data_IF_178886567659
#
_entry.id   IF_178886567659
#
_cell.length_a   1.000
_cell.length_b   1.000
_cell.length_c   1.000
_cell.angle_alpha   90.00
_cell.angle_beta   90.00
_cell.angle_gamma   90.00
#
_symmetry.space_group_name_H-M   'P 1'
#
loop_
_entity.id
_entity.type
_entity.pdbx_description
1 polymer ?
#
# COMPACT_ATOMS: atom_id res chain seq x y z
N UNK A 1 -10.86 -52.88 67.26
CA UNK A 1 -9.63 -52.77 66.73
C UNK A 1 -10.30 -51.87 65.78
N UNK A 2 -9.44 -50.64 65.73
CA UNK A 2 -9.82 -49.27 64.99
C UNK A 2 -10.34 -49.47 63.69
N UNK A 3 -11.24 -48.89 63.17
CA UNK A 3 -10.46 -47.90 61.72
C UNK A 3 -12.03 -47.01 61.50
N UNK A 4 -12.10 -45.66 61.34
CA UNK A 4 -12.45 -44.58 60.35
C UNK A 4 -13.80 -44.22 59.91
N UNK A 5 -14.74 -43.49 60.36
CA UNK A 5 -14.82 -42.29 60.28
C UNK A 5 -14.84 -42.19 58.37
N UNK A 6 -16.32 -41.59 58.48
CA UNK A 6 -16.75 -40.48 57.70
C UNK A 6 -15.92 -39.80 56.17
N UNK A 7 -17.18 -39.59 55.24
CA UNK A 7 -16.60 -39.23 54.27
C UNK A 7 -17.68 -38.51 53.72
N UNK A 8 -17.78 -37.81 54.51
CA UNK A 8 -19.37 -36.56 53.77
C UNK A 8 -18.57 -35.31 52.94
N UNK A 9 -19.33 -34.74 52.15
CA UNK A 9 -18.47 -33.57 51.34
C UNK A 9 -17.84 -33.99 49.82
N UNK A 10 -18.72 -33.97 48.50
CA UNK A 10 -17.98 -33.71 47.37
C UNK A 10 -19.33 -33.29 45.94
N UNK A 11 -20.51 -32.71 46.27
CA UNK A 11 -21.51 -31.77 45.70
C UNK A 11 -20.99 -30.98 45.28
N UNK A 12 -19.76 -30.49 45.63
CA UNK A 12 -19.81 -28.94 45.19
C UNK A 12 -18.59 -28.52 44.39
N UNK A 13 -18.37 -28.71 43.18
CA UNK A 13 -17.25 -28.61 42.33
C UNK A 13 -17.33 -28.71 40.71
N UNK A 14 -18.28 -28.64 40.24
CA UNK A 14 -18.53 -28.63 38.54
C UNK A 14 -20.09 -27.96 37.79
N UNK A 15 -19.86 -26.29 38.88
CA UNK A 15 -20.74 -25.37 38.05
C UNK A 15 -20.36 -24.08 38.31
N UNK A 16 -18.93 -23.92 37.88
CA UNK A 16 -18.02 -22.50 37.56
C UNK A 16 -17.39 -22.22 36.64
N UNK A 17 -16.71 -23.41 35.78
CA UNK A 17 -16.35 -23.41 34.61
C UNK A 17 -16.38 -23.44 33.48
N UNK A 18 -17.66 -23.47 33.05
CA UNK A 18 -18.82 -22.77 31.61
C UNK A 18 -18.90 -21.60 31.57
N UNK A 19 -18.62 -20.17 32.15
CA UNK A 19 -18.84 -19.15 31.91
C UNK A 19 -17.88 -17.97 32.15
N UNK A 20 -15.81 -18.75 31.81
CA UNK A 20 -15.59 -17.85 30.94
C UNK A 20 -14.54 -17.74 29.67
N UNK A 21 -15.04 -18.48 29.15
CA UNK A 21 -14.93 -18.85 27.58
C UNK A 21 -15.55 -18.32 26.79
N UNK A 22 -16.72 -17.47 26.59
CA UNK A 22 -17.60 -17.07 25.77
C UNK A 22 -17.51 -15.36 25.83
N UNK A 23 -16.32 -14.44 26.38
CA UNK A 23 -16.00 -13.50 26.38
C UNK A 23 -15.11 -12.88 25.60
N UNK A 24 -13.66 -13.32 25.39
CA UNK A 24 -12.59 -13.02 24.63
C UNK A 24 -13.15 -12.87 22.79
N UNK A 25 -14.39 -13.72 22.26
CA UNK A 25 -14.56 -13.86 21.21
C UNK A 25 -14.91 -12.34 20.09
N UNK A 26 -16.01 -11.64 21.20
CA UNK A 26 -16.88 -10.80 20.60
C UNK A 26 -15.59 -9.57 20.66
N UNK A 27 -14.44 -9.05 21.49
CA UNK A 27 -13.57 -8.16 21.45
C UNK A 27 -12.65 -7.94 20.13
N UNK A 28 -12.41 -9.15 20.12
CA UNK A 28 -11.28 -9.66 18.86
C UNK A 28 -12.23 -8.98 17.72
N UNK A 29 -13.34 -9.21 17.09
CA UNK A 29 -13.58 -8.95 15.58
C UNK A 29 -13.93 -7.64 15.97
N UNK A 30 -14.00 -6.71 17.09
CA UNK A 30 -14.38 -5.03 16.88
C UNK A 30 -12.82 -4.03 16.82
N UNK A 31 -11.65 -5.05 17.17
CA UNK A 31 -10.32 -4.67 16.63
C UNK A 31 -10.24 -4.57 15.10
N UNK A 32 -10.70 -5.77 14.31
CA UNK A 32 -10.66 -5.65 13.12
C UNK A 32 -11.30 -4.80 12.61
N UNK A 33 -11.97 -4.01 13.11
CA UNK A 33 -12.75 -3.04 12.25
C UNK A 33 -11.90 -2.14 11.77
N UNK A 34 -10.18 -2.04 12.00
CA UNK A 34 -9.60 -1.38 11.62
C UNK A 34 -9.09 -1.23 10.36
N UNK A 35 -9.00 -0.39 8.93
CA UNK A 35 -9.28 -0.18 7.57
C UNK A 35 -9.87 -1.21 6.83
N UNK A 36 -10.85 -0.73 6.56
CA UNK A 36 -11.30 -0.78 4.61
C UNK A 36 -10.07 -1.23 3.58
N UNK A 37 -9.10 -2.12 3.64
CA UNK A 37 -8.13 -2.42 2.91
C UNK A 37 -8.46 -2.10 1.16
N UNK A 38 -9.20 -1.18 0.84
CA UNK A 38 -9.63 -1.16 -0.49
C UNK A 38 -8.64 -2.41 -1.48
N UNK A 39 -9.29 -3.16 -1.72
CA UNK A 39 -8.56 -4.40 -2.05
C UNK A 39 -8.35 -4.47 -3.47
N UNK A 40 -6.87 -4.41 -3.25
CA UNK A 40 -5.62 -4.45 -4.26
C UNK A 40 -5.79 -5.39 -5.11
N UNK A 41 -5.51 -5.54 -6.43
CA UNK A 41 -5.78 -6.46 -7.13
C UNK A 41 -4.18 -6.43 -8.23
N UNK A 42 -3.62 -6.91 -7.84
CA UNK A 42 -2.82 -7.66 -8.86
C UNK A 42 -2.63 -8.37 -10.25
N UNK A 43 -3.65 -8.98 -10.01
CA UNK A 43 -4.55 -10.05 -11.31
C UNK A 43 -5.03 -9.02 -12.35
N UNK A 44 -5.27 -7.65 -12.11
CA UNK A 44 -5.98 -6.78 -13.43
C UNK A 44 -5.74 -7.01 -14.46
N UNK A 45 -6.36 -7.84 -15.74
CA UNK A 45 -5.67 -7.89 -17.16
C UNK A 45 -5.12 -7.16 -17.90
N UNK A 46 -6.61 -5.68 -17.70
CA UNK A 46 -6.41 -4.42 -18.19
C UNK A 46 -4.91 -3.86 -17.64
N UNK A 47 -3.79 -3.53 -18.37
CA UNK A 47 -2.56 -3.15 -17.97
C UNK A 47 -2.79 -1.29 -17.84
N UNK A 48 -3.91 -0.54 -18.26
CA UNK A 48 -4.14 0.60 -18.00
C UNK A 48 -4.67 0.73 -16.36
N UNK A 49 -5.64 -0.29 -15.72
CA UNK A 49 -6.22 -0.41 -14.79
C UNK A 49 -5.26 -0.75 -13.69
N UNK A 50 -4.74 -1.52 -13.83
CA UNK A 50 -3.98 -1.91 -13.38
C UNK A 50 -2.73 -1.06 -12.68
N UNK A 51 -2.25 -0.13 -13.35
CA UNK A 51 -1.49 0.88 -13.07
C UNK A 51 -2.10 1.45 -12.38
N UNK A 52 -3.42 2.65 -12.50
CA UNK A 52 -4.21 3.06 -11.62
C UNK A 52 -4.61 2.27 -10.12
N UNK A 53 -4.75 0.99 -9.90
CA UNK A 53 -5.33 0.46 -8.68
C UNK A 53 -3.62 0.48 -8.03
N UNK A 54 -2.24 -0.21 -9.02
CA UNK A 54 -1.17 -0.38 -8.34
C UNK A 54 -0.87 1.62 -8.02
N UNK A 55 -1.45 2.26 -8.51
CA UNK A 55 -0.33 3.83 -8.16
C UNK A 55 -1.46 3.80 -7.02
N UNK A 56 -2.66 3.89 -6.37
CA UNK A 56 -3.46 3.86 -5.55
C UNK A 56 -3.09 3.33 -4.20
N UNK A 57 -3.04 2.04 -4.68
CA UNK A 57 -2.02 1.15 -3.31
C UNK A 57 -0.99 1.71 -2.92
N UNK A 58 0.01 2.25 -4.20
CA UNK A 58 1.43 3.38 -3.67
C UNK A 58 0.97 4.53 -2.96
N UNK A 59 0.50 5.07 -3.13
CA UNK A 59 -0.79 6.11 -2.69
C UNK A 59 -1.09 6.34 -0.98
N UNK A 60 -1.59 5.29 -0.78
CA UNK A 60 -2.18 4.59 -0.03
C UNK A 60 -1.12 4.42 1.20
N UNK A 61 0.12 3.50 0.99
CA UNK A 61 1.15 3.04 1.62
C UNK A 61 2.22 4.20 1.69
N UNK A 62 1.92 5.14 0.89
CA UNK A 62 2.61 5.95 1.22
C UNK A 62 2.28 6.77 2.38
N UNK A 63 1.01 7.43 2.44
CA UNK A 63 -0.03 7.94 3.54
C UNK A 63 0.48 6.86 4.50
N UNK A 64 0.24 5.74 4.37
CA UNK A 64 0.98 4.42 5.63
C UNK A 64 2.00 5.40 6.64
N UNK A 65 3.39 5.10 5.80
CA UNK A 65 4.67 4.99 6.06
C UNK A 65 4.90 6.38 6.35
N UNK A 66 4.65 7.51 6.33
CA UNK A 66 5.03 8.94 6.28
C UNK A 66 3.71 9.36 7.07
N UNK A 67 2.78 9.49 7.47
CA UNK A 67 1.58 9.59 8.28
C UNK A 67 2.12 10.44 9.61
N UNK A 68 3.14 10.32 10.40
CA UNK A 68 3.75 10.74 10.90
C UNK A 68 4.16 12.41 10.82
N UNK A 69 5.13 11.84 9.61
CA UNK A 69 6.27 12.93 8.99
C UNK A 69 4.90 14.14 8.48
N UNK A 70 4.13 13.23 7.87
CA UNK A 70 3.00 14.42 7.06
C UNK A 70 2.37 15.36 8.24
N UNK A 71 1.97 14.83 9.02
CA UNK A 71 1.36 15.65 10.48
C UNK A 71 2.11 17.15 10.79
N UNK A 72 3.80 16.37 10.93
CA UNK A 72 4.32 17.62 11.58
C UNK A 72 4.43 18.82 10.41
N UNK A 73 4.62 19.00 9.00
CA UNK A 73 4.46 19.50 8.17
C UNK A 73 3.39 21.14 8.31
N UNK A 74 3.54 22.15 8.16
CA UNK A 74 2.90 23.00 7.71
C UNK A 74 1.66 22.76 6.94
N UNK A 75 0.00 23.58 7.53
CA UNK A 75 -0.96 23.27 6.97
C UNK A 75 -0.80 23.36 5.31
N UNK A 76 -0.58 24.59 5.60
CA UNK A 76 -0.02 24.38 3.60
C UNK A 76 0.46 23.52 2.83
N UNK A 77 1.23 22.82 3.63
CA UNK A 77 2.05 21.64 3.12
C UNK A 77 1.51 20.34 3.07
N UNK A 78 0.74 20.26 4.25
CA UNK A 78 -0.42 18.77 4.18
C UNK A 78 -1.40 18.86 3.72
N UNK A 79 -1.84 20.01 2.97
CA UNK A 79 -2.99 20.36 1.78
C UNK A 79 -2.57 19.59 0.45
N UNK A 80 -1.08 20.23 0.10
CA UNK A 80 -0.02 19.65 -0.70
C UNK A 80 0.08 18.02 -1.32
N UNK A 81 0.08 17.47 0.21
CA UNK A 81 0.86 16.13 0.31
C UNK A 81 -0.16 15.51 0.57
N UNK A 82 -1.10 15.00 -0.12
CA UNK A 82 -2.47 14.36 0.25
C UNK A 82 -2.91 13.19 -1.07
N UNK A 83 -3.58 12.00 -0.25
CA UNK A 83 -4.23 11.21 -0.98
C UNK A 83 -4.61 11.46 -2.46
N UNK A 84 -5.23 12.93 -2.41
CA UNK A 84 -5.94 13.28 -4.10
C UNK A 84 -5.19 13.48 -4.69
N UNK A 85 -4.04 14.60 -4.19
CA UNK A 85 -2.91 15.16 -5.22
C UNK A 85 -2.24 13.96 -5.45
N UNK A 86 -2.09 12.96 -5.15
CA UNK A 86 -1.49 11.54 -4.89
C UNK A 86 -2.07 10.71 -6.69
N UNK A 87 -3.00 11.10 -6.53
CA UNK A 87 -3.65 10.19 -7.34
C UNK A 87 -3.92 10.97 -8.85
N UNK A 88 -4.27 12.23 -8.36
CA UNK A 88 -4.12 13.23 -9.78
C UNK A 88 -2.84 12.94 -10.37
N UNK A 89 -1.63 13.21 -9.92
CA UNK A 89 -0.47 13.04 -9.99
C UNK A 89 -0.46 11.92 -11.34
N UNK A 90 -0.48 10.96 -10.31
CA UNK A 90 -0.53 9.52 -11.07
C UNK A 90 -1.32 9.37 -12.40
N UNK A 91 -2.90 9.82 -12.09
CA UNK A 91 -3.53 9.71 -13.37
C UNK A 91 -3.10 11.07 -14.76
N UNK A 92 -2.45 11.85 -14.50
CA UNK A 92 -1.84 13.05 -15.41
C UNK A 92 -1.61 12.35 -16.72
N UNK A 93 -0.56 11.66 -16.84
CA UNK A 93 0.71 11.68 -17.50
C UNK A 93 0.42 9.79 -18.27
N UNK A 94 -0.56 9.01 -17.16
CA UNK A 94 -0.49 7.41 -17.44
C UNK A 94 -0.69 7.27 -18.61
N UNK A 95 -1.79 7.64 -19.60
CA UNK A 95 -2.50 7.16 -20.98
C UNK A 95 -1.39 7.52 -21.62
N UNK A 96 -0.19 8.49 -21.76
CA UNK A 96 0.74 8.64 -22.54
C UNK A 96 2.14 7.71 -22.15
N UNK A 97 2.39 7.98 -20.74
CA UNK A 97 3.56 6.76 -20.55
C UNK A 97 2.93 5.07 -20.82
N UNK A 98 1.59 4.90 -20.63
CA UNK A 98 1.32 3.35 -20.51
C UNK A 98 1.43 3.09 -22.22
N UNK A 99 1.41 4.29 -22.98
CA UNK A 99 1.57 3.77 -24.24
C UNK A 99 2.27 3.31 -25.05
N UNK A 100 3.81 3.45 -24.48
CA UNK A 100 4.94 3.06 -24.62
C UNK A 100 5.45 1.64 -24.13
N UNK A 101 4.72 1.05 -23.16
CA UNK A 101 5.18 -0.09 -22.73
C UNK A 101 4.79 -1.48 -23.27
N UNK A 102 6.08 -2.00 -23.23
CA UNK A 102 6.14 -3.39 -23.98
C UNK A 102 5.62 -4.63 -23.03
N UNK A 103 5.40 -5.77 -23.74
CA UNK A 103 4.62 -6.76 -22.49
C UNK A 103 5.48 -7.27 -21.73
N UNK A 104 6.99 -7.46 -22.13
CA UNK A 104 8.26 -7.51 -20.90
C UNK A 104 7.98 -6.61 -19.63
N UNK A 105 7.89 -5.21 -20.03
CA UNK A 105 7.63 -4.40 -18.75
C UNK A 105 6.28 -4.28 -18.12
N UNK A 106 5.28 -5.03 -18.91
CA UNK A 106 4.42 -5.24 -18.20
C UNK A 106 3.93 -6.29 -17.03
N UNK A 107 5.10 -7.05 -17.20
CA UNK A 107 4.93 -8.09 -16.39
C UNK A 107 6.06 -7.62 -15.52
N UNK A 108 7.46 -7.31 -15.36
CA UNK A 108 8.11 -6.51 -14.69
C UNK A 108 7.03 -5.10 -13.86
N UNK A 109 6.28 -4.70 -14.43
CA UNK A 109 5.62 -3.67 -13.46
C UNK A 109 4.78 -4.72 -12.17
N UNK A 110 4.31 -5.44 -12.72
CA UNK A 110 3.44 -6.37 -12.25
C UNK A 110 4.03 -6.98 -11.19
N UNK A 111 5.25 -7.74 -11.36
CA UNK A 111 5.68 -8.32 -10.48
C UNK A 111 6.80 -7.12 -8.87
N UNK A 112 7.37 -5.62 -9.46
CA UNK A 112 7.63 -5.22 -8.89
C UNK A 112 6.72 -4.19 -8.08
N UNK A 113 5.52 -3.95 -8.03
CA UNK A 113 4.74 -2.90 -7.82
C UNK A 113 4.00 -4.54 -6.57
N UNK A 114 4.08 -5.34 -7.29
CA UNK A 114 3.47 -6.87 -5.94
C UNK A 114 4.32 -7.08 -5.38
N UNK A 115 5.95 -6.88 -4.88
CA UNK A 115 6.77 -6.95 -4.21
C UNK A 115 6.80 -5.63 -3.37
N UNK A 116 6.99 -4.68 -3.69
CA UNK A 116 6.89 -3.64 -3.48
C UNK A 116 5.66 -2.83 -2.39
N UNK A 117 5.01 -3.15 -2.82
CA UNK A 117 3.56 -2.76 -1.91
C UNK A 117 3.35 -4.00 -0.57
N UNK A 118 4.05 -5.00 -1.15
CA UNK A 118 4.63 -5.94 0.27
C UNK A 118 5.45 -5.87 1.07
N UNK A 119 6.05 -4.86 0.99
CA UNK A 119 7.07 -4.64 2.16
C UNK A 119 6.54 -3.79 3.31
N UNK A 120 7.71 -3.32 4.54
CA UNK A 120 7.38 -2.96 5.70
C UNK A 120 7.86 -1.39 5.13
N UNK A 121 7.21 -0.31 6.19
CA UNK A 121 7.26 0.98 5.76
C UNK A 121 9.05 1.73 5.76
N UNK A 122 9.27 0.72 6.49
CA UNK A 122 11.00 0.92 6.43
C UNK A 122 11.83 0.45 5.14
N UNK A 123 11.32 0.32 4.26
CA UNK A 123 11.60 -0.46 3.19
C UNK A 123 11.14 -0.07 2.01
N UNK A 124 9.75 0.35 2.17
CA UNK A 124 9.11 0.74 1.28
C UNK A 124 9.59 1.94 -0.25
N UNK A 125 10.44 2.45 0.50
CA UNK A 125 11.09 3.62 -0.34
C UNK A 125 12.23 2.88 -1.09
N UNK A 126 12.97 2.06 0.12
CA UNK A 126 14.80 2.01 -0.69
C UNK A 126 14.37 0.58 -1.62
N UNK A 127 12.93 0.18 -1.31
CA UNK A 127 12.65 -1.18 -2.13
C UNK A 127 13.31 -1.51 -3.16
N UNK A 128 12.75 -0.12 -4.34
CA UNK A 128 12.57 -0.43 -5.54
C UNK A 128 14.21 -0.46 -6.08
N UNK A 129 15.61 0.02 -5.30
CA UNK A 129 16.74 -0.30 -5.56
C UNK A 129 17.07 -1.25 -5.34
N UNK A 130 16.05 -2.64 -4.49
CA UNK A 130 16.26 -3.96 -4.07
C UNK A 130 15.68 -5.11 -4.75
N UNK A 131 14.93 -4.58 -5.41
CA UNK A 131 13.90 -5.26 -6.03
C UNK A 131 14.32 -5.83 -7.80
N UNK A 132 14.85 -6.93 -7.90
CA UNK A 132 15.64 -6.95 -9.36
C UNK A 132 14.39 -6.28 -10.48
N UNK A 133 13.47 -7.22 -10.36
CA UNK A 133 11.75 -6.78 -11.30
C UNK A 133 12.18 -5.17 -11.22
N UNK A 134 12.14 -4.25 -10.57
CA UNK A 134 12.21 -3.10 -10.19
C UNK A 134 13.01 -2.06 -10.61
N UNK A 135 14.78 -3.08 -10.97
CA UNK A 135 16.12 -2.11 -11.20
C UNK A 135 15.54 -2.51 -12.86
N UNK A 136 15.41 -3.75 -13.00
CA UNK A 136 15.40 -4.03 -14.66
C UNK A 136 14.16 -3.35 -15.20
N UNK A 137 12.99 -3.42 -14.50
CA UNK A 137 11.62 -2.00 -15.16
C UNK A 137 12.43 -1.05 -15.57
N UNK A 138 13.35 -0.07 -14.67
CA UNK A 138 14.00 1.25 -15.04
C UNK A 138 14.59 1.24 -16.07
N UNK A 139 15.63 -0.08 -16.05
CA UNK A 139 16.07 0.01 -17.29
C UNK A 139 15.78 -0.18 -18.94
N UNK A 140 14.32 -0.74 -18.86
CA UNK A 140 13.41 -1.15 -20.15
C UNK A 140 13.04 0.03 -20.09
N UNK A 141 12.23 0.56 -19.01
CA UNK A 141 11.85 2.18 -19.46
C UNK A 141 12.51 3.18 -19.87
N UNK A 142 14.02 3.08 -19.27
CA UNK A 142 14.69 4.27 -19.70
C UNK A 142 15.22 4.29 -21.18
N UNK A 143 15.49 2.64 -21.42
CA UNK A 143 15.83 2.09 -22.91
C UNK A 143 14.31 2.78 -24.25
N UNK A 144 13.72 2.27 -23.74
CA UNK A 144 11.88 2.50 -24.63
C UNK A 144 12.08 4.20 -24.69
N UNK A 145 11.76 5.00 -23.28
CA UNK A 145 11.38 6.21 -23.71
C UNK A 145 12.73 7.05 -24.45
N UNK A 146 13.94 6.37 -24.24
CA UNK A 146 15.43 7.29 -25.11
C UNK A 146 14.44 6.98 -26.76
N UNK A 147 13.55 6.09 -27.30
CA UNK A 147 12.96 5.84 -28.61
C UNK A 147 12.21 6.99 -28.96
N UNK A 148 11.41 7.59 -28.61
CA UNK A 148 10.65 8.62 -28.30
C UNK A 148 11.00 9.78 -27.46
N UNK A 149 11.99 10.32 -28.26
CA UNK A 149 12.01 11.48 -27.63
C UNK A 149 11.09 12.93 -27.54
N UNK A 150 9.94 12.90 -28.67
CA UNK A 150 9.04 13.97 -28.50
C UNK A 150 8.15 13.58 -27.25
N UNK A 151 7.81 12.70 -27.13
CA UNK A 151 7.33 12.11 -25.45
C UNK A 151 7.57 12.43 -24.58
N UNK A 152 9.50 12.62 -24.57
CA UNK A 152 9.58 12.62 -23.28
C UNK A 152 10.20 14.19 -23.70
N UNK A 153 9.89 15.06 -24.05
CA UNK A 153 10.26 16.46 -23.87
C UNK A 153 8.99 17.05 -23.79
N UNK A 154 7.34 16.36 -24.44
CA UNK A 154 6.54 16.84 -23.77
C UNK A 154 5.65 16.08 -22.11
N UNK A 155 6.07 15.34 -21.82
CA UNK A 155 6.46 14.70 -20.64
C UNK A 155 7.41 15.95 -19.69
N UNK A 156 8.67 16.03 -19.64
CA UNK A 156 9.28 17.10 -18.92
C UNK A 156 8.83 18.46 -19.04
N UNK A 157 8.29 18.84 -20.45
CA UNK A 157 7.82 20.44 -20.34
C UNK A 157 6.49 20.68 -19.54
N UNK A 158 5.66 19.64 -19.09
CA UNK A 158 4.57 19.34 -18.46
C UNK A 158 4.83 19.72 -16.80
N UNK A 159 5.74 18.62 -16.41
CA UNK A 159 6.65 18.59 -15.08
C UNK A 159 6.77 19.94 -15.13
N UNK A 160 7.95 20.87 -15.74
CA UNK A 160 8.13 22.21 -15.35
C UNK A 160 7.13 23.05 -15.09
N UNK A 161 6.24 23.27 -16.28
CA UNK A 161 4.86 24.10 -16.35
C UNK A 161 4.24 24.07 -14.43
N UNK A 162 3.88 22.69 -14.15
CA UNK A 162 3.22 22.65 -13.05
C UNK A 162 4.15 22.73 -11.62
N UNK A 163 5.44 23.03 -11.84
CA UNK A 163 6.56 23.51 -10.83
C UNK A 163 6.55 24.98 -10.71
N UNK A 164 6.33 25.33 -12.11
CA UNK A 164 6.23 27.19 -12.04
C UNK A 164 4.80 27.46 -11.37
N UNK A 165 4.11 27.15 -11.66
CA UNK A 165 2.46 27.26 -11.05
C UNK A 165 2.51 27.31 -9.54
N UNK A 166 3.14 25.89 -8.95
CA UNK A 166 3.35 25.61 -7.53
C UNK A 166 4.17 27.20 -7.24
N UNK A 167 5.27 27.50 -7.69
CA UNK A 167 6.23 28.74 -6.86
C UNK A 167 5.52 29.85 -6.64
N UNK A 168 4.57 30.52 -8.05
CA UNK A 168 3.47 31.46 -7.89
C UNK A 168 2.65 31.61 -7.17
N UNK A 169 2.31 30.98 -6.63
CA UNK A 169 0.93 30.90 -4.89
C UNK A 169 1.91 30.84 -3.34
#
# INVERSE_FOLDING_TARGET
>A
MHILHNYRSRTRLLISMRWMILLPSIVISLLSAGCSRDQYNLGEPDYYKFHLEAGRAMCAKMQECYAPFLRTLRPEYQRQVNMETCLESLQRDLKERISIHTPEMQTLSRACYGQLLQRNCKEFLVGTVFIPACQELTEQTSSEFQKHPALLRKLLSRQEASSSEARTN
#
